data_IF_591742294444
#
_entry.id   IF_591742294444
#
_cell.length_a   1.000
_cell.length_b   1.000
_cell.length_c   1.000
_cell.angle_alpha   90.00
_cell.angle_beta   90.00
_cell.angle_gamma   90.00
#
_symmetry.space_group_name_H-M   'P 1'
#
loop_
_entity.id
_entity.type
_entity.pdbx_description
1 polymer ?
#
# COMPACT_ATOMS: atom_id res chain seq x y z
N UNK A 1 25.56 12.87 12.50
CA UNK A 1 24.35 12.84 12.39
C UNK A 1 23.66 11.38 12.02
N UNK A 2 24.60 10.22 12.18
CA UNK A 2 23.47 8.94 11.38
C UNK A 2 23.28 8.10 12.31
N UNK A 3 23.61 7.77 13.72
CA UNK A 3 24.18 7.04 14.44
C UNK A 3 22.63 6.64 14.90
N UNK A 4 21.77 7.27 15.10
CA UNK A 4 20.74 7.00 15.82
C UNK A 4 19.19 6.37 15.29
N UNK A 5 19.45 6.56 14.07
CA UNK A 5 18.20 5.90 12.71
C UNK A 5 18.87 4.28 12.86
N UNK A 6 19.66 3.72 12.95
CA UNK A 6 19.53 2.39 13.34
C UNK A 6 19.84 1.41 14.16
N UNK A 7 18.96 2.21 15.49
CA UNK A 7 18.32 1.65 16.70
C UNK A 7 17.24 1.24 16.55
N UNK A 8 16.41 1.83 15.78
CA UNK A 8 14.91 0.86 15.43
C UNK A 8 15.22 -0.17 14.53
N UNK A 9 14.78 -1.59 14.76
CA UNK A 9 14.65 -2.56 13.94
C UNK A 9 13.37 -2.34 12.88
N UNK A 10 13.20 -2.23 11.28
CA UNK A 10 12.35 -2.42 10.70
C UNK A 10 11.27 -2.99 11.19
N UNK A 11 11.41 -4.33 11.42
CA UNK A 11 10.42 -5.12 11.93
C UNK A 11 9.43 -5.06 12.90
N UNK A 12 8.39 -4.82 12.97
CA UNK A 12 7.35 -5.01 14.33
C UNK A 12 7.29 -6.29 14.68
N UNK A 13 7.05 -6.91 14.07
CA UNK A 13 6.46 -8.68 13.76
C UNK A 13 7.10 -9.46 13.41
N UNK A 14 7.91 -11.02 13.48
CA UNK A 14 8.35 -11.76 12.28
C UNK A 14 7.10 -12.76 13.25
N UNK A 15 7.10 -13.54 11.91
CA UNK A 15 5.94 -14.83 12.03
C UNK A 15 6.84 -15.86 11.28
N UNK A 16 7.51 -16.51 11.46
CA UNK A 16 8.51 -17.17 10.50
C UNK A 16 9.05 -16.68 9.32
N UNK A 17 9.02 -17.28 7.86
CA UNK A 17 9.43 -16.33 6.68
C UNK A 17 8.71 -14.91 6.83
N UNK A 18 7.21 -14.58 7.19
CA UNK A 18 6.79 -13.36 6.89
C UNK A 18 7.21 -12.43 8.02
N UNK A 19 7.74 -11.30 7.78
CA UNK A 19 7.81 -10.15 8.19
C UNK A 19 7.41 -9.11 8.33
N UNK A 20 6.60 -8.73 8.87
CA UNK A 20 5.77 -7.43 9.06
C UNK A 20 6.60 -5.81 9.09
N UNK A 21 6.37 -5.21 8.66
CA UNK A 21 7.28 -3.94 8.85
C UNK A 21 6.29 -2.54 9.43
N UNK A 22 6.89 -2.04 10.42
CA UNK A 22 6.25 -0.88 11.17
C UNK A 22 5.42 0.12 9.76
N UNK A 23 6.50 0.57 8.85
CA UNK A 23 5.73 1.31 8.03
C UNK A 23 4.07 0.55 7.46
N UNK A 24 4.26 -0.81 7.32
CA UNK A 24 2.81 -1.49 6.63
C UNK A 24 1.76 -0.87 7.58
N UNK A 25 2.19 -1.26 9.19
CA UNK A 25 1.22 -0.89 10.39
C UNK A 25 1.17 0.35 10.06
N UNK A 26 1.64 1.30 9.61
CA UNK A 26 1.14 2.97 9.96
C UNK A 26 0.16 3.09 8.89
N UNK A 27 0.60 2.77 7.69
CA UNK A 27 -0.07 2.63 6.04
C UNK A 27 -1.52 2.18 6.61
N UNK A 28 -1.72 0.93 6.89
CA UNK A 28 -2.69 0.48 7.33
C UNK A 28 -3.85 1.02 8.17
N UNK A 29 -2.94 1.65 9.22
CA UNK A 29 -3.95 2.32 10.36
C UNK A 29 -3.98 3.14 9.62
N UNK A 30 -3.60 4.37 8.75
CA UNK A 30 -3.94 5.22 8.35
C UNK A 30 -4.86 5.38 7.59
N UNK A 31 -5.08 4.67 6.61
CA UNK A 31 -6.57 4.07 6.00
C UNK A 31 -7.21 3.72 6.16
N UNK A 32 -6.99 2.84 7.38
CA UNK A 32 -8.77 2.69 8.22
C UNK A 32 -9.06 3.59 8.97
N UNK A 33 -8.27 4.68 9.27
CA UNK A 33 -9.03 5.89 9.90
C UNK A 33 -9.15 7.02 8.66
N UNK A 34 -8.94 6.88 7.75
CA UNK A 34 -9.08 7.81 6.40
C UNK A 34 -10.59 7.24 5.80
N UNK A 35 -10.82 6.14 6.05
CA UNK A 35 -11.89 5.34 5.02
C UNK A 35 -13.28 5.53 6.41
N UNK A 36 -12.73 5.34 7.80
CA UNK A 36 -13.25 5.94 9.24
C UNK A 36 -14.20 7.04 9.05
N UNK A 37 -13.12 8.05 8.82
CA UNK A 37 -13.39 9.76 8.22
C UNK A 37 -14.66 9.98 7.44
N UNK A 38 -13.94 9.59 5.95
CA UNK A 38 -14.23 9.52 5.21
C UNK A 38 -16.23 9.07 5.15
N UNK A 39 -16.46 7.44 5.58
CA UNK A 39 -17.47 6.73 6.02
C UNK A 39 -18.38 7.98 6.69
N UNK A 40 -18.28 8.38 7.65
CA UNK A 40 -18.40 9.75 8.82
C UNK A 40 -19.53 10.67 7.98
N UNK A 41 -18.07 11.39 6.78
CA UNK A 41 -18.64 12.22 5.73
C UNK A 41 -19.27 12.37 5.00
N UNK A 42 -19.37 10.84 4.82
CA UNK A 42 -20.23 10.23 3.80
C UNK A 42 -22.22 10.60 4.45
N UNK A 43 -22.33 9.99 5.58
CA UNK A 43 -23.17 9.82 6.05
C UNK A 43 -24.20 10.84 6.48
N UNK A 44 -22.85 11.99 6.82
CA UNK A 44 -23.38 13.26 6.82
C UNK A 44 -24.16 13.81 5.58
N UNK A 45 -23.57 13.37 4.25
CA UNK A 45 -24.10 13.84 2.84
C UNK A 45 -24.99 13.06 2.43
N UNK A 46 -25.97 12.36 3.42
CA UNK A 46 -26.97 11.21 3.05
C UNK A 46 -26.41 10.03 2.18
N UNK A 47 -25.01 10.05 2.07
CA UNK A 47 -25.14 8.18 1.40
C UNK A 47 -25.08 7.56 2.45
N UNK A 48 -25.39 5.77 1.92
CA UNK A 48 -25.44 4.71 2.79
C UNK A 48 -23.93 4.64 3.09
N UNK A 49 -23.82 4.14 4.79
CA UNK A 49 -22.52 3.29 4.71
C UNK A 49 -22.05 2.70 4.31
N UNK A 50 -22.33 1.50 3.45
CA UNK A 50 -22.13 0.67 2.77
C UNK A 50 -21.62 1.14 1.49
N UNK A 51 -21.51 2.25 1.12
CA UNK A 51 -21.35 2.97 -0.26
C UNK A 51 -19.81 3.08 -0.14
N UNK A 52 -19.01 3.36 1.33
CA UNK A 52 -17.67 3.90 1.06
C UNK A 52 -16.87 2.73 1.38
N UNK A 53 -17.55 1.76 2.35
CA UNK A 53 -16.98 0.59 2.84
C UNK A 53 -16.57 -0.42 0.55
N UNK A 54 -17.63 -0.43 0.15
CA UNK A 54 -17.62 -1.26 -1.05
C UNK A 54 -16.62 -0.42 -1.86
N UNK A 55 -16.74 1.11 -1.88
CA UNK A 55 -15.95 1.54 -2.94
C UNK A 55 -14.21 1.43 -2.32
N UNK A 56 -14.14 1.32 -1.10
CA UNK A 56 -13.12 1.21 -0.71
C UNK A 56 -11.91 -0.28 -1.27
N UNK A 57 -13.11 -1.35 -0.82
CA UNK A 57 -12.90 -2.78 -1.31
C UNK A 57 -12.44 -2.64 -2.76
N UNK A 58 -12.97 -1.97 -3.74
CA UNK A 58 -12.59 -1.72 -5.15
C UNK A 58 -11.46 -0.94 -5.23
N UNK A 59 -11.41 0.13 -4.77
CA UNK A 59 -10.68 1.06 -5.09
C UNK A 59 -9.04 0.64 -4.28
N UNK A 60 -8.71 0.11 -3.03
CA UNK A 60 -7.53 -0.85 -2.76
C UNK A 60 -6.92 -1.57 -3.75
N UNK A 61 -7.74 -2.57 -4.18
CA UNK A 61 -7.06 -3.18 -5.02
C UNK A 61 -6.73 -2.87 -6.86
N UNK A 62 -7.30 -2.06 -7.06
CA UNK A 62 -7.16 -1.07 -8.14
C UNK A 62 -6.15 -0.44 -8.28
N UNK A 63 -5.93 0.28 -6.83
CA UNK A 63 -5.04 1.18 -6.55
C UNK A 63 -3.52 0.13 -6.47
N UNK A 64 -3.19 -0.81 -6.13
CA UNK A 64 -1.95 -1.65 -6.14
C UNK A 64 -2.15 -2.35 -7.61
N UNK A 65 -2.80 -2.61 -8.39
CA UNK A 65 -2.35 -3.06 -9.42
C UNK A 65 -2.08 -1.72 -10.31
N UNK A 66 -2.99 -0.61 -10.27
CA UNK A 66 -2.29 0.74 -11.22
C UNK A 66 -0.75 1.10 -10.76
N UNK A 67 -0.53 1.10 -9.05
CA UNK A 67 0.85 0.95 -8.76
C UNK A 67 1.76 0.12 -9.25
N UNK A 68 1.57 -1.72 -9.25
CA UNK A 68 2.41 -2.13 -10.01
C UNK A 68 2.29 -1.63 -11.22
N UNK A 69 1.43 -1.63 -12.40
CA UNK A 69 1.71 -1.35 -13.68
C UNK A 69 2.07 0.05 -13.94
N UNK A 70 2.21 1.29 -13.10
CA UNK A 70 3.19 2.52 -13.44
C UNK A 70 4.40 2.18 -12.78
N UNK A 71 5.06 1.42 -12.21
CA UNK A 71 6.76 0.90 -11.95
C UNK A 71 7.15 0.15 -12.75
N UNK A 72 6.28 -0.91 -13.84
CA UNK A 72 6.43 -2.16 -14.77
C UNK A 72 6.58 -0.81 -16.06
N UNK A 73 5.65 0.18 -16.05
CA UNK A 73 6.04 0.96 -16.89
C UNK A 73 7.56 1.59 -16.94
N UNK A 74 7.81 2.37 -15.40
CA UNK A 74 8.85 3.33 -15.19
C UNK A 74 9.76 2.54 -15.54
N UNK A 75 10.07 1.39 -15.42
CA UNK A 75 11.03 0.65 -15.38
C UNK A 75 11.46 -0.52 -16.40
N UNK A 76 10.57 -0.09 -17.43
CA UNK A 76 10.45 -0.83 -18.70
C UNK A 76 11.15 -2.07 -19.62
N UNK A 77 12.30 -1.11 -19.46
CA UNK A 77 13.31 -1.91 -19.73
C UNK A 77 14.29 -3.15 -19.45
N UNK A 78 13.75 -2.96 -17.73
CA UNK A 78 14.43 -4.53 -16.65
C UNK A 78 13.08 -5.21 -17.21
N UNK A 79 12.11 -4.93 -17.34
CA UNK A 79 10.70 -5.98 -17.30
C UNK A 79 10.47 -6.49 -18.30
N UNK A 80 10.80 -5.86 -19.77
CA UNK A 80 10.99 -6.59 -20.92
C UNK A 80 11.96 -8.22 -20.99
N UNK A 81 13.13 -7.82 -19.96
CA UNK A 81 13.68 -9.29 -20.25
C UNK A 81 13.59 -10.08 -19.25
N UNK A 82 12.78 -9.55 -18.02
CA UNK A 82 12.24 -10.45 -16.66
C UNK A 82 10.41 -10.57 -16.66
N UNK A 83 9.95 -10.96 -17.69
CA UNK A 83 8.54 -10.70 -18.00
C UNK A 83 7.46 -11.12 -16.53
N UNK A 84 8.81 -12.51 -15.95
CA UNK A 84 7.67 -13.38 -15.01
C UNK A 84 8.31 -12.33 -13.91
N UNK A 85 8.60 -11.40 -13.71
CA UNK A 85 8.94 -10.46 -12.06
C UNK A 85 7.72 -9.47 -12.33
N UNK A 86 7.16 -9.22 -13.42
CA UNK A 86 5.63 -7.98 -13.39
C UNK A 86 4.72 -8.88 -12.37
N UNK A 87 4.81 -9.85 -11.87
CA UNK A 87 3.87 -9.96 -11.05
C UNK A 87 4.32 -9.98 -9.78
N UNK A 88 5.16 -10.16 -9.23
CA UNK A 88 6.45 -10.90 -8.50
C UNK A 88 6.01 -9.66 -7.30
N UNK A 89 5.06 -9.24 -6.97
CA UNK A 89 5.08 -7.49 -5.81
C UNK A 89 5.87 -7.80 -4.77
N UNK A 90 5.88 -9.49 -4.22
CA UNK A 90 6.66 -9.50 -2.87
C UNK A 90 7.78 -9.09 -3.34
N UNK A 91 8.80 -9.15 -4.28
CA UNK A 91 9.83 -8.80 -4.35
C UNK A 91 10.07 -7.17 -4.18
N UNK A 92 9.26 -6.34 -3.62
CA UNK A 92 8.85 -5.25 -3.88
C UNK A 92 8.20 -4.26 -5.52
N UNK A 93 8.80 -2.81 -5.45
CA UNK A 93 8.42 -2.54 -6.60
C UNK A 93 7.24 -1.82 -6.43
N UNK A 94 5.95 -1.86 -5.80
CA UNK A 94 5.05 -0.50 -5.63
C UNK A 94 5.37 0.35 -5.77
N UNK A 95 5.29 1.50 -6.35
CA UNK A 95 5.51 2.75 -6.50
C UNK A 95 5.23 3.39 -5.71
N UNK A 96 5.72 4.22 -4.45
CA UNK A 96 5.06 4.79 -3.41
C UNK A 96 6.41 6.29 -4.11
N UNK A 97 5.82 7.05 -5.23
CA UNK A 97 6.07 8.59 -5.29
C UNK A 97 5.08 9.35 -4.26
N UNK A 98 5.34 9.72 -3.29
CA UNK A 98 5.71 10.25 -2.55
C UNK A 98 6.27 12.10 -2.96
N UNK A 99 5.30 12.65 -3.82
CA UNK A 99 6.04 13.91 -4.66
C UNK A 99 7.26 14.51 -4.63
#
# INVERSE_FOLDING_TARGET
MNVLLNVIDPVAISIGPIKIYWYGIIIALAMLIGISLATKEAQKLGLEEDTMVDMTLWAIPIGFIGARLYYVLFKWDYYIQNPSEIIAIWNGGIAIYGG
#
